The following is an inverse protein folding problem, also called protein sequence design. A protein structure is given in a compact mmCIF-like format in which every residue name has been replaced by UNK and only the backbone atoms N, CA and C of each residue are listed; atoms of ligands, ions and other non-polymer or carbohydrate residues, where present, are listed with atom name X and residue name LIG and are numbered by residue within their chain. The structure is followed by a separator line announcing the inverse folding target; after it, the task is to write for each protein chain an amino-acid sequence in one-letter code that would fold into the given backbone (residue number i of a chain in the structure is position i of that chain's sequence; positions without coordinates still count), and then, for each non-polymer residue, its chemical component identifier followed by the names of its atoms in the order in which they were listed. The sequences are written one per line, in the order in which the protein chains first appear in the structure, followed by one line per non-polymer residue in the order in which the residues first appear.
data_IF_164322619803
#
_entry.id   IF_164322619803
#
_cell.length_a   1.000
_cell.length_b   1.000
_cell.length_c   1.000
_cell.angle_alpha   90.00
_cell.angle_beta   90.00
_cell.angle_gamma   90.00
#
_symmetry.space_group_name_H-M   'P 1'
#
loop_
_entity.id
_entity.type
_entity.pdbx_description
1 polymer ?
#
# COMPACT_ATOMS: atom_id res chain seq x y z
N UNK A 1 23.06 4.30 -33.74
CA UNK A 1 22.64 5.52 -32.64
C UNK A 1 21.20 5.77 -32.07
N UNK A 2 20.57 6.29 -31.09
CA UNK A 2 19.10 6.62 -30.78
C UNK A 2 18.07 5.25 -31.02
N UNK A 3 17.88 4.62 -29.65
CA UNK A 3 16.30 4.46 -29.19
C UNK A 3 16.15 3.94 -27.80
N UNK A 4 16.37 5.55 -26.82
CA UNK A 4 16.33 5.97 -25.61
C UNK A 4 14.37 5.97 -25.27
N UNK A 5 13.66 5.21 -26.44
CA UNK A 5 12.53 6.08 -26.24
C UNK A 5 11.31 4.71 -25.16
N UNK A 6 12.23 4.00 -24.43
CA UNK A 6 11.36 2.80 -23.49
C UNK A 6 11.76 3.20 -22.79
N UNK A 7 11.69 4.63 -22.16
CA UNK A 7 12.17 5.44 -20.71
C UNK A 7 10.73 6.50 -19.82
N UNK A 8 9.50 6.53 -21.24
CA UNK A 8 8.50 7.41 -20.89
C UNK A 8 7.23 7.15 -21.17
N UNK A 9 7.00 5.38 -20.17
CA UNK A 9 5.76 5.36 -19.69
C UNK A 9 5.45 4.23 -18.26
N UNK A 10 6.25 4.80 -17.42
CA UNK A 10 6.42 4.16 -16.16
C UNK A 10 6.10 5.77 -15.03
N UNK A 11 4.82 6.33 -15.68
CA UNK A 11 5.47 7.59 -15.10
C UNK A 11 3.61 7.79 -14.25
N UNK A 12 2.67 7.14 -14.31
CA UNK A 12 1.40 6.76 -13.75
C UNK A 12 1.50 6.35 -12.27
N UNK A 13 2.44 4.98 -12.24
CA UNK A 13 2.64 4.89 -11.02
C UNK A 13 3.96 4.90 -9.74
N UNK A 14 4.34 5.82 -10.40
CA UNK A 14 5.51 6.28 -9.71
C UNK A 14 5.11 7.38 -8.57
N UNK A 15 4.58 6.32 -7.50
CA UNK A 15 4.09 7.56 -6.37
C UNK A 15 4.23 6.26 -5.27
N UNK A 16 4.78 4.95 -5.35
CA UNK A 16 5.72 4.03 -4.71
C UNK A 16 7.23 4.14 -4.49
N UNK A 17 7.41 5.02 -4.88
CA UNK A 17 8.63 5.04 -4.82
C UNK A 17 9.47 5.63 -3.51
N UNK A 18 8.94 5.89 -2.27
CA UNK A 18 9.13 6.15 -0.97
C UNK A 18 8.88 4.59 -0.30
N UNK A 19 9.41 3.76 0.58
CA UNK A 19 9.31 2.97 1.49
C UNK A 19 8.14 2.67 1.30
N UNK A 20 7.58 1.45 1.57
CA UNK A 20 6.52 1.19 2.20
C UNK A 20 5.80 1.71 3.41
N UNK A 21 6.60 2.21 4.30
CA UNK A 21 6.63 2.83 5.50
C UNK A 21 5.99 4.51 5.37
N UNK A 22 6.49 5.48 4.05
CA UNK A 22 5.59 6.29 3.96
C UNK A 22 4.44 6.17 3.35
N UNK A 23 4.10 4.94 2.28
CA UNK A 23 3.15 5.15 1.87
C UNK A 23 1.41 4.55 3.02
N UNK A 24 1.33 3.54 4.02
CA UNK A 24 1.48 3.47 4.84
C UNK A 24 0.99 4.96 5.90
N UNK A 25 2.41 5.45 5.98
CA UNK A 25 1.86 6.77 6.57
C UNK A 25 1.48 7.76 5.78
N UNK A 26 1.14 8.18 4.55
CA UNK A 26 0.58 8.54 3.95
C UNK A 26 -1.05 8.01 3.62
N UNK A 27 -1.44 6.97 3.81
CA UNK A 27 -2.68 6.21 4.49
C UNK A 27 -3.25 6.91 5.77
N UNK A 28 -2.49 6.64 6.59
CA UNK A 28 -2.56 7.45 8.29
C UNK A 28 -3.05 8.73 7.88
N UNK A 29 -2.27 9.09 7.35
CA UNK A 29 -2.91 11.10 7.00
C UNK A 29 -3.72 11.18 6.57
N UNK A 30 -3.84 10.45 5.62
CA UNK A 30 -5.70 10.64 4.86
C UNK A 30 -6.53 10.43 5.53
N UNK A 31 -6.87 9.12 6.58
CA UNK A 31 -7.66 8.49 7.34
C UNK A 31 -7.82 9.61 8.64
N UNK A 32 -6.49 9.98 9.12
CA UNK A 32 -6.68 10.94 9.82
C UNK A 32 -7.32 12.54 9.57
N UNK A 33 -7.16 12.99 8.38
CA UNK A 33 -7.67 14.03 7.83
C UNK A 33 -9.66 13.97 7.80
N UNK A 34 -9.85 13.01 7.40
CA UNK A 34 -11.27 12.18 6.73
C UNK A 34 -11.67 12.53 8.29
N UNK A 35 -11.56 12.00 9.92
CA UNK A 35 -11.88 11.70 10.91
C UNK A 35 -12.02 13.16 11.25
N UNK A 36 -11.13 14.34 10.91
CA UNK A 36 -11.25 15.42 10.97
C UNK A 36 -12.55 16.11 10.57
N UNK A 37 -12.53 15.40 9.22
CA UNK A 37 -13.69 16.20 8.71
C UNK A 37 -15.21 15.19 8.81
N UNK A 38 -15.12 15.30 9.98
CA UNK A 38 -16.57 14.04 10.84
C UNK A 38 -17.19 12.58 10.02
N UNK A 39 -15.63 12.27 8.66
CA UNK A 39 -15.68 11.15 8.19
C UNK A 39 -14.97 10.45 8.31
N UNK A 40 -15.01 9.86 9.72
CA UNK A 40 -14.04 8.75 9.94
C UNK A 40 -13.73 7.46 9.31
N UNK A 41 -12.81 6.94 8.94
CA UNK A 41 -12.67 5.26 8.39
C UNK A 41 -12.47 4.43 9.10
N UNK A 42 -13.16 3.29 8.79
CA UNK A 42 -13.49 2.36 9.74
C UNK A 42 -11.94 1.14 9.53
N UNK A 43 -11.08 1.17 10.82
CA UNK A 43 -9.71 0.16 10.42
C UNK A 43 -9.51 -0.72 9.59
N UNK A 44 -10.79 -1.85 9.41
CA UNK A 44 -10.49 -2.70 8.43
C UNK A 44 -11.03 -2.19 7.33
N UNK A 45 -11.98 -1.04 6.83
CA UNK A 45 -11.75 -0.20 5.65
C UNK A 45 -10.81 0.10 5.67
N UNK A 46 -9.99 0.92 6.01
CA UNK A 46 -8.77 1.62 6.32
C UNK A 46 -7.59 0.40 5.16
N UNK A 47 -7.57 -0.68 5.96
CA UNK A 47 -6.87 -1.71 5.52
C UNK A 47 -7.07 -2.62 4.07
N UNK A 48 -8.38 -2.70 3.80
CA UNK A 48 -8.90 -2.90 3.11
C UNK A 48 -8.80 -1.72 1.56
N UNK A 49 -8.10 -0.29 2.05
CA UNK A 49 -8.08 0.52 0.96
C UNK A 49 -6.71 0.84 1.01
N UNK A 50 -5.67 0.26 2.14
CA UNK A 50 -4.15 -0.10 1.58
C UNK A 50 -4.09 -0.80 0.59
N UNK A 51 -4.83 -2.53 1.00
CA UNK A 51 -4.68 -3.46 0.80
C UNK A 51 -4.86 -3.49 -1.48
N UNK A 52 -6.12 -2.23 -1.35
CA UNK A 52 -6.23 -2.26 -3.28
C UNK A 52 -5.64 -1.03 -3.58
N UNK A 53 -5.05 -0.01 -3.02
CA UNK A 53 -3.91 0.94 -3.27
C UNK A 53 -2.25 -0.29 -3.84
N UNK A 54 -2.12 -1.52 -3.49
CA UNK A 54 -0.61 -2.41 -3.54
C UNK A 54 -0.46 -2.58 -5.03
N UNK A 55 0.60 -2.32 -5.61
CA UNK A 55 1.09 -2.50 -6.97
C UNK A 55 1.10 -4.19 -6.58
N UNK A 56 1.20 -4.58 -8.33
CA UNK A 56 0.64 -5.84 -8.95
C UNK A 56 1.74 -7.12 -8.20
N UNK A 57 2.91 -6.34 -7.72
CA UNK A 57 4.04 -7.55 -7.34
C UNK A 57 3.34 -7.84 -5.87
N UNK A 58 2.75 -6.71 -5.12
CA UNK A 58 2.36 -7.19 -4.02
C UNK A 58 0.76 -8.35 -4.08
N UNK A 59 0.50 -8.32 -4.80
CA UNK A 59 -0.66 -9.48 -5.77
C UNK A 59 -0.54 -11.25 -4.27
N UNK A 60 0.42 -11.82 -4.15
CA UNK A 60 0.94 -12.86 -3.88
C UNK A 60 0.90 -12.46 -1.51
N UNK A 61 1.18 -11.14 -1.20
CA UNK A 61 0.59 -10.97 -0.15
C UNK A 61 -0.72 -10.29 0.12
N UNK A 62 -1.25 -9.84 -1.07
CA UNK A 62 -2.19 -9.38 -0.77
C UNK A 62 -3.55 -11.07 -0.91
N UNK A 63 -3.50 -11.70 -1.69
CA UNK A 63 -3.78 -12.97 -1.41
C UNK A 63 -3.82 -13.60 0.09
N UNK A 64 -2.43 -13.85 0.83
CA UNK A 64 -2.18 -14.30 1.95
C UNK A 64 -3.01 -13.38 3.06
N UNK A 65 -3.02 -12.06 2.77
CA UNK A 65 -3.88 -11.50 3.92
C UNK A 65 -5.40 -12.04 3.77
N UNK A 66 -5.52 -11.78 2.75
CA UNK A 66 -7.32 -12.23 1.97
C UNK A 66 -7.19 -13.56 2.72
N UNK A 67 -6.35 -14.05 2.79
CA UNK A 67 -6.92 -15.82 3.30
C UNK A 67 -6.75 -16.01 4.95
N UNK A 68 -6.31 -14.96 5.63
CA UNK A 68 -6.37 -15.15 6.92
C UNK A 68 -7.50 -15.24 7.86
N UNK A 69 -7.96 -16.06 8.48
CA UNK A 69 -9.22 -16.34 9.01
C UNK A 69 -9.85 -15.01 10.25
N UNK A 70 -8.38 -14.41 10.77
CA UNK A 70 -9.09 -13.29 11.66
C UNK A 70 -8.10 -11.81 11.13
N UNK A 71 -9.13 -11.13 11.10
CA UNK A 71 -9.13 -9.73 10.59
C UNK A 71 -7.54 -9.12 10.81
N UNK A 72 -6.59 -8.68 9.95
CA UNK A 72 -5.18 -8.22 10.28
C UNK A 72 -5.06 -6.94 10.66
N UNK A 73 -5.25 -6.46 11.55
CA UNK A 73 -4.95 -5.08 12.32
C UNK A 73 -3.89 -4.17 11.90
N UNK A 74 -3.48 -2.65 11.45
CA UNK A 74 -3.25 -2.12 11.03
C UNK A 74 -1.68 -1.81 11.25
N UNK A 75 -1.47 -2.43 12.57
CA UNK A 75 -0.02 -3.03 12.89
C UNK A 75 0.76 -4.01 12.35
N UNK A 76 -0.39 -4.78 12.37
CA UNK A 76 0.38 -6.10 11.60
C UNK A 76 0.37 -5.90 10.04
N UNK A 77 -0.60 -5.51 9.69
CA UNK A 77 -0.15 -5.28 8.06
C UNK A 77 0.83 -4.07 8.08
N UNK A 78 1.26 -3.04 8.67
CA UNK A 78 2.49 -2.22 8.55
C UNK A 78 3.57 -3.52 8.51
N UNK A 79 4.02 -3.95 9.82
CA UNK A 79 4.74 -5.35 9.62
C UNK A 79 5.21 -6.26 9.00
N UNK A 80 3.69 -6.78 7.75
CA UNK A 80 4.00 -8.23 7.04
C UNK A 80 4.49 -7.30 5.93
N UNK A 81 3.94 -5.64 5.62
CA UNK A 81 4.16 -5.30 3.98
C UNK A 81 5.73 -4.59 3.84
N UNK A 82 6.38 -4.28 5.63
CA UNK A 82 7.66 -4.15 5.22
C UNK A 82 8.70 -5.54 5.22
N UNK A 83 7.87 -6.36 5.49
CA UNK A 83 8.53 -8.14 4.97
C UNK A 83 8.82 -8.18 3.87
N UNK A 84 7.48 -7.69 3.09
CA UNK A 84 7.55 -8.01 1.68
C UNK A 84 8.19 -7.19 0.83
N UNK A 85 8.22 -5.71 1.11
CA UNK A 85 9.10 -4.94 0.81
C UNK A 85 10.63 -5.41 0.44
N UNK A 86 10.41 -6.11 1.64
CA UNK A 86 12.10 -6.65 2.13
C UNK A 86 12.75 -7.98 0.58
N UNK A 87 11.41 -8.65 0.75
CA UNK A 87 11.38 -10.03 -0.10
C UNK A 87 11.54 -9.66 -1.82
N UNK A 88 10.61 -8.60 -1.87
CA UNK A 88 11.06 -8.06 -3.27
C UNK A 88 12.44 -7.56 -4.04
N UNK A 89 12.97 -6.83 -2.94
CA UNK A 89 14.45 -6.41 -3.40
C UNK A 89 15.25 -7.48 -3.68
#
# INVERSE_FOLDING_TARGET
GSNNAVKITVSRFKKWSSSMDVCINKAKAIAHRLAIASKPVDKDDLVLQILRGLPSEYLPFKVYIETQKDPVSLIELHGFLLIQEDNLK
#
